data_IF_437754643620
#
_entry.id   IF_437754643620
#
_cell.length_a   1.000
_cell.length_b   1.000
_cell.length_c   1.000
_cell.angle_alpha   90.00
_cell.angle_beta   90.00
_cell.angle_gamma   90.00
#
_symmetry.space_group_name_H-M   'P 1'
#
loop_
_entity.id
_entity.type
_entity.pdbx_description
1 polymer ?
#
# COMPACT_ATOMS: atom_id res chain seq x y z
N UNK A 1 3.78 18.14 6.82
CA UNK A 1 4.06 16.80 6.15
C UNK A 1 2.45 16.19 6.61
N UNK A 2 1.86 15.58 5.36
CA UNK A 2 0.59 14.51 5.64
C UNK A 2 0.87 13.27 6.15
N UNK A 3 0.88 12.66 7.42
CA UNK A 3 1.19 11.36 7.64
C UNK A 3 -0.05 10.51 7.98
N UNK A 4 -0.33 9.27 7.51
CA UNK A 4 -1.41 8.12 7.36
C UNK A 4 -0.32 7.02 7.93
N UNK A 5 -1.17 6.62 8.96
CA UNK A 5 -0.72 5.14 9.88
C UNK A 5 -1.92 4.06 10.02
N UNK A 6 -1.91 3.43 10.00
CA UNK A 6 -3.17 2.19 10.16
C UNK A 6 -1.68 0.80 10.44
N UNK A 7 -2.82 0.39 11.44
CA UNK A 7 -2.11 -0.63 12.41
C UNK A 7 -3.24 -1.04 13.36
N UNK A 8 -3.07 -1.99 14.31
CA UNK A 8 -4.38 -2.89 14.81
C UNK A 8 -6.06 -2.13 15.14
N UNK A 9 -6.20 -2.60 13.50
CA UNK A 9 -7.94 -1.67 13.36
C UNK A 9 -7.95 -0.41 13.44
N UNK A 10 -7.08 0.38 13.27
CA UNK A 10 -7.24 1.97 13.69
C UNK A 10 -6.62 2.51 12.89
N UNK A 11 -7.03 3.62 12.32
CA UNK A 11 -6.22 4.62 11.06
C UNK A 11 -6.32 5.98 11.83
N UNK A 12 -5.06 6.36 11.70
CA UNK A 12 -4.93 7.75 12.15
C UNK A 12 -4.44 8.89 11.39
N UNK A 13 -5.00 9.89 11.10
CA UNK A 13 -4.74 11.16 10.23
C UNK A 13 -3.73 12.61 10.83
N UNK A 14 -2.35 12.47 10.86
CA UNK A 14 -1.55 13.44 11.13
C UNK A 14 -1.67 13.53 13.04
N UNK A 15 -1.70 12.05 13.52
CA UNK A 15 -2.06 11.51 14.73
C UNK A 15 -3.50 11.83 15.46
N UNK A 16 -4.64 11.83 14.63
CA UNK A 16 -5.47 12.29 15.14
C UNK A 16 -6.60 10.78 14.76
N UNK A 17 -7.56 9.98 15.63
CA UNK A 17 -7.89 9.19 15.33
C UNK A 17 -9.21 9.77 14.11
N UNK A 18 -8.32 8.77 12.55
CA UNK A 18 -9.55 9.20 11.70
C UNK A 18 -10.23 7.66 11.67
N UNK A 19 -10.78 7.05 12.18
CA UNK A 19 -11.61 5.65 11.61
C UNK A 19 -11.00 4.50 12.89
N UNK A 20 -11.77 3.77 13.38
CA UNK A 20 -11.49 2.34 14.08
C UNK A 20 -12.94 1.81 13.92
N UNK A 21 -12.09 -0.01 13.81
CA UNK A 21 -13.29 -0.86 14.31
C UNK A 21 -12.56 -1.47 14.84
N UNK A 22 -13.55 -2.90 15.31
CA UNK A 22 -13.11 -3.95 16.02
C UNK A 22 -13.71 -5.12 15.94
N UNK A 23 -13.36 -5.37 14.88
CA UNK A 23 -13.64 -6.34 13.90
C UNK A 23 -12.69 -7.93 13.99
N UNK A 24 -11.64 -7.44 14.85
CA UNK A 24 -10.38 -8.91 15.00
C UNK A 24 -9.83 -9.35 13.71
N UNK A 25 -10.03 -9.42 12.54
CA UNK A 25 -9.95 -9.55 10.84
C UNK A 25 -9.77 -8.70 9.91
N UNK A 26 -8.26 -8.79 9.40
CA UNK A 26 -8.12 -7.24 8.38
C UNK A 26 -8.87 -7.63 6.91
N UNK A 27 -9.31 -8.83 7.04
CA UNK A 27 -10.55 -8.58 5.89
C UNK A 27 -11.48 -8.05 5.91
N UNK A 28 -12.22 -8.00 7.30
CA UNK A 28 -13.18 -7.27 7.80
C UNK A 28 -13.38 -5.92 7.65
N UNK A 29 -11.97 -5.45 8.33
CA UNK A 29 -11.68 -4.43 8.97
C UNK A 29 -11.59 -3.27 7.42
N UNK A 30 -10.92 -3.63 6.53
CA UNK A 30 -10.52 -3.33 5.29
C UNK A 30 -11.65 -3.17 4.35
N UNK A 31 -12.80 -3.64 4.50
CA UNK A 31 -13.81 -3.66 3.88
C UNK A 31 -14.79 -2.93 4.64
N UNK A 32 -15.02 -2.95 5.80
CA UNK A 32 -15.28 -1.40 6.45
C UNK A 32 -14.74 -0.34 6.26
N UNK A 33 -13.80 -0.07 6.39
CA UNK A 33 -12.82 0.88 6.06
C UNK A 33 -13.09 1.70 4.68
N UNK A 34 -12.85 0.52 3.75
CA UNK A 34 -13.75 1.08 2.13
C UNK A 34 -14.14 1.33 2.04
N UNK A 35 -15.82 0.68 2.70
CA UNK A 35 -17.16 1.57 2.57
C UNK A 35 -17.35 3.07 3.09
N UNK A 36 -16.44 3.36 3.94
CA UNK A 36 -16.70 4.75 4.83
C UNK A 36 -15.83 5.65 3.29
N UNK A 37 -15.49 5.66 2.75
CA UNK A 37 -14.71 6.87 1.49
C UNK A 37 -15.88 6.62 0.70
N UNK A 38 -17.12 5.79 0.65
CA UNK A 38 -18.20 5.91 -0.28
C UNK A 38 -17.99 5.91 -1.91
N UNK A 39 -16.62 5.23 -2.33
CA UNK A 39 -16.25 5.08 -3.60
C UNK A 39 -16.93 4.17 -4.22
N UNK A 40 -16.77 3.77 -5.49
CA UNK A 40 -17.01 2.85 -6.38
C UNK A 40 -15.93 2.32 -7.11
N UNK A 41 -15.15 1.38 -6.31
CA UNK A 41 -14.10 0.71 -7.23
C UNK A 41 -13.67 -0.83 -6.60
N UNK A 42 -14.72 -1.69 -7.56
CA UNK A 42 -14.34 -2.68 -7.43
C UNK A 42 -13.28 -3.62 -7.72
N UNK A 43 -12.56 -3.18 -8.19
CA UNK A 43 -10.47 -3.56 -8.07
C UNK A 43 -10.04 -3.66 -6.76
N UNK A 44 -10.88 -3.01 -5.60
CA UNK A 44 -10.35 -3.00 -4.42
C UNK A 44 -10.21 -4.55 -4.14
N UNK A 45 -11.86 -4.88 -3.72
CA UNK A 45 -11.86 -6.15 -3.72
C UNK A 45 -10.81 -7.75 -3.78
N UNK A 46 -10.05 -7.87 -5.11
CA UNK A 46 -9.92 -8.55 -5.76
C UNK A 46 -8.28 -7.89 -5.45
N UNK A 47 -7.85 -7.36 -4.53
CA UNK A 47 -6.86 -6.80 -4.35
C UNK A 47 -5.79 -8.08 -2.90
N UNK A 48 -5.02 -8.38 -3.07
CA UNK A 48 -4.46 -8.77 -1.90
C UNK A 48 -4.04 -7.76 -0.88
N UNK A 49 -4.04 -8.37 0.56
CA UNK A 49 -4.08 -7.71 1.96
C UNK A 49 -3.02 -6.55 1.87
N UNK A 50 -1.62 -6.81 1.45
CA UNK A 50 -1.11 -5.73 1.19
C UNK A 50 -1.18 -4.76 0.67
N UNK A 51 -1.52 -4.61 -0.31
CA UNK A 51 -2.41 -3.87 -1.53
C UNK A 51 -3.60 -3.26 -1.07
N UNK A 52 -4.39 -3.91 -0.58
CA UNK A 52 -5.59 -2.99 0.22
C UNK A 52 -4.97 -2.53 1.34
N UNK A 53 -4.15 -2.71 2.13
CA UNK A 53 -3.60 -1.62 2.90
C UNK A 53 -2.57 -0.70 2.87
N UNK A 54 -2.15 -0.64 1.43
CA UNK A 54 -1.10 0.12 0.41
C UNK A 54 -2.31 1.52 0.09
N UNK A 55 -3.22 0.81 -0.62
CA UNK A 55 -4.65 1.45 -1.24
C UNK A 55 -5.23 2.20 -0.06
N UNK A 56 -5.86 1.85 0.82
CA UNK A 56 -6.55 2.56 2.16
C UNK A 56 -5.49 3.39 3.15
N UNK A 57 -4.52 3.27 2.91
CA UNK A 57 -3.84 4.40 3.37
C UNK A 57 -3.24 5.76 2.33
N UNK A 58 -3.14 5.38 1.10
CA UNK A 58 -2.92 6.28 -0.24
C UNK A 58 -3.87 6.93 0.06
N UNK A 59 -5.71 6.26 -0.11
CA UNK A 59 -6.70 6.84 -0.44
C UNK A 59 -6.71 8.30 0.30
N UNK A 60 -6.55 8.42 1.98
CA UNK A 60 -6.78 9.02 2.85
C UNK A 60 -5.47 10.46 2.45
N UNK A 61 -4.20 9.85 2.36
CA UNK A 61 -3.36 10.56 1.83
C UNK A 61 -2.88 11.18 1.05
N UNK A 62 -3.40 11.31 -0.09
CA UNK A 62 -3.56 12.24 -1.48
C UNK A 62 -5.14 12.37 -1.90
N UNK A 63 -6.22 12.36 -0.88
CA UNK A 63 -7.34 12.73 -1.05
C UNK A 63 -7.58 14.20 -1.27
N UNK A 64 -6.29 15.26 -1.31
CA UNK A 64 -6.79 16.49 -1.57
C UNK A 64 -5.76 16.65 -2.59
N UNK A 65 -4.67 15.62 -3.13
CA UNK A 65 -4.09 15.71 -4.34
C UNK A 65 -5.13 15.98 -5.26
N UNK A 66 -4.98 17.20 -6.21
CA UNK A 66 -6.12 16.51 -7.62
C UNK A 66 -5.21 15.94 -8.31
N UNK A 67 -5.08 14.69 -8.23
CA UNK A 67 -4.32 13.48 -9.58
C UNK A 67 -4.91 13.89 -10.66
N UNK A 68 -6.01 13.79 -10.93
CA UNK A 68 -6.84 13.77 -12.27
C UNK A 68 -6.46 14.86 -13.23
N UNK A 69 -6.07 16.16 -12.88
CA UNK A 69 -6.08 17.37 -13.85
C UNK A 69 -4.77 17.93 -13.95
N UNK A 70 -3.27 17.46 -13.39
CA UNK A 70 -2.23 17.82 -13.92
C UNK A 70 -1.37 16.72 -13.97
N UNK A 71 -0.46 16.74 -14.51
CA UNK A 71 0.81 15.83 -14.29
C UNK A 71 1.03 15.96 -13.23
N UNK A 72 0.86 15.17 -12.20
CA UNK A 72 1.36 14.79 -10.97
C UNK A 72 2.47 14.30 -10.74
N UNK A 73 3.14 14.72 -10.73
CA UNK A 73 4.56 14.33 -10.24
C UNK A 73 5.04 14.41 -9.05
N UNK A 74 3.83 12.78 -8.32
CA UNK A 74 4.09 11.96 -7.21
C UNK A 74 4.89 10.90 -7.28
N UNK A 75 6.12 10.57 -6.91
CA UNK A 75 6.91 9.30 -7.27
C UNK A 75 6.59 8.42 -6.17
N UNK A 76 6.13 7.07 -6.10
CA UNK A 76 6.26 6.29 -4.76
C UNK A 76 7.78 5.49 -3.86
N UNK A 77 7.66 5.50 -2.82
CA UNK A 77 8.77 4.68 -1.93
C UNK A 77 8.49 4.06 -1.07
N UNK A 78 7.98 2.95 -1.61
CA UNK A 78 7.23 2.31 -0.24
C UNK A 78 8.67 0.97 -0.09
N UNK A 79 8.60 0.41 1.24
CA UNK A 79 9.06 -0.70 1.76
C UNK A 79 8.78 -1.53 2.59
N UNK A 80 9.01 -2.48 2.80
CA UNK A 80 8.32 -3.81 3.81
C UNK A 80 9.41 -4.80 4.62
N UNK A 81 9.63 -5.72 5.58
CA UNK A 81 10.27 -6.85 5.71
C UNK A 81 9.75 -7.99 4.95
N UNK A 82 8.18 -7.97 4.84
CA UNK A 82 7.90 -9.75 4.67
C UNK A 82 7.85 -9.69 3.07
N UNK A 83 8.25 -8.57 1.95
CA UNK A 83 8.02 -8.98 0.95
C UNK A 83 6.72 -8.78 0.02
N UNK A 84 6.36 -10.65 -0.37
CA UNK A 84 5.06 -10.47 -0.68
C UNK A 84 4.50 -11.54 -0.06
N UNK A 85 5.23 -12.51 1.15
CA UNK A 85 5.08 -13.27 1.12
C UNK A 85 3.73 -14.46 1.83
N UNK A 86 2.79 -13.25 2.32
CA UNK A 86 1.96 -14.12 2.74
C UNK A 86 0.79 -14.54 1.20
N UNK A 87 1.21 -13.96 0.31
CA UNK A 87 0.92 -14.03 -1.17
C UNK A 87 1.41 -15.31 -1.75
N UNK A 88 2.67 -15.42 -1.02
CA UNK A 88 3.38 -16.61 -1.97
C UNK A 88 2.97 -17.60 -1.53
N UNK A 89 2.62 -17.15 0.37
CA UNK A 89 2.29 -18.91 0.76
C UNK A 89 0.62 -19.30 -0.30
N UNK A 90 -0.11 -18.26 -0.07
CA UNK A 90 -1.46 -18.44 -0.54
C UNK A 90 -0.94 -19.01 -2.13
N UNK A 91 -0.23 -18.94 -2.92
CA UNK A 91 0.06 -19.33 -4.12
C UNK A 91 0.73 -20.99 -3.62
N UNK A 92 1.79 -20.82 -2.86
CA UNK A 92 2.02 -22.19 -3.01
C UNK A 92 1.48 -23.33 -2.55
N UNK A 93 0.11 -22.93 -1.82
CA UNK A 93 -0.68 -23.69 -0.93
C UNK A 93 -1.97 -24.14 -2.64
N UNK A 94 -1.86 -23.24 -3.83
CA UNK A 94 -2.70 -23.85 -4.85
C UNK A 94 -1.59 -24.83 -5.67
N UNK A 95 -0.56 -25.21 -5.59
CA UNK A 95 0.34 -25.89 -6.51
C UNK A 95 1.31 -26.77 -5.44
N UNK A 96 1.28 -27.22 -4.27
CA UNK A 96 1.59 -28.35 -3.72
C UNK A 96 1.03 -29.33 -3.78
N UNK A 97 -0.19 -30.17 -4.07
CA UNK A 97 -0.32 -30.92 -4.33
C UNK A 97 -0.84 -31.18 -5.81
N UNK A 98 0.33 -32.54 -6.32
CA UNK A 98 -0.20 -32.82 -7.65
C UNK A 98 -1.38 -33.12 -8.18
N UNK A 99 -2.29 -33.57 -6.97
CA UNK A 99 -3.72 -34.28 -7.45
C UNK A 99 -4.43 -32.98 -7.40
N UNK A 100 -4.37 -32.08 -6.59
CA UNK A 100 -5.10 -30.65 -6.46
C UNK A 100 -4.06 -29.38 -6.39
N UNK A 101 -4.02 -29.12 -8.39
CA UNK A 101 -3.44 -27.94 -8.59
C UNK A 101 -4.62 -26.91 -9.37
N UNK A 102 -4.66 -25.87 -8.08
CA UNK A 102 -5.46 -25.13 -8.90
C UNK A 102 -5.10 -23.32 -9.03
N UNK A 103 -3.86 -23.32 -9.86
CA UNK A 103 -3.40 -22.28 -9.82
C UNK A 103 -4.40 -20.88 -10.33
N UNK A 104 -4.36 -19.51 -9.99
CA UNK A 104 -5.01 -18.40 -9.91
C UNK A 104 -3.92 -17.54 -10.59
N UNK A 105 -3.60 -17.16 -12.00
CA UNK A 105 -3.03 -16.00 -12.27
C UNK A 105 -3.28 -14.83 -11.45
N UNK A 106 -5.04 -14.47 -10.77
CA UNK A 106 -4.61 -13.35 -9.95
C UNK A 106 -4.12 -13.48 -8.84
N UNK A 107 -3.82 -14.29 -8.25
CA UNK A 107 -3.18 -14.76 -7.27
C UNK A 107 -1.14 -14.68 -7.08
N UNK A 108 -1.21 -15.05 -8.71
CA UNK A 108 0.11 -15.40 -8.62
C UNK A 108 0.63 -13.72 -9.28
N UNK A 109 0.19 -12.96 -9.37
CA UNK A 109 0.48 -11.34 -9.73
C UNK A 109 0.80 -10.93 -8.35
N UNK A 110 0.24 -11.43 -7.26
CA UNK A 110 0.86 -10.43 -5.96
C UNK A 110 1.42 -11.05 -5.35
N UNK A 111 2.36 -11.98 -5.88
CA UNK A 111 4.01 -12.63 -5.53
C UNK A 111 4.67 -11.69 -5.71
N UNK A 112 4.66 -10.76 -6.69
CA UNK A 112 5.54 -9.31 -6.54
C UNK A 112 5.16 -8.23 -5.35
N UNK A 113 6.08 -8.11 -4.30
CA UNK A 113 6.25 -7.24 -3.20
C UNK A 113 5.46 -5.52 -3.96
N UNK A 114 6.02 -5.27 -5.01
CA UNK A 114 5.66 -4.02 -6.02
C UNK A 114 4.66 -3.90 -6.27
N UNK A 115 3.44 -4.88 -6.56
CA UNK A 115 2.26 -4.84 -6.90
C UNK A 115 1.56 -3.27 -6.22
N UNK A 116 1.47 -3.38 -4.90
CA UNK A 116 0.80 -2.76 -4.44
C UNK A 116 1.24 -1.09 -4.86
N UNK A 117 2.49 -1.07 -5.21
CA UNK A 117 2.55 0.78 -5.76
C UNK A 117 1.78 0.97 -7.34
N UNK A 118 2.05 -0.41 -7.91
CA UNK A 118 0.91 -0.34 -8.82
C UNK A 118 -0.61 0.15 -8.65
N UNK A 119 -1.13 -0.64 -7.73
CA UNK A 119 -2.31 0.25 -7.40
C UNK A 119 -2.59 1.10 -7.16
N UNK A 120 -1.53 1.57 -6.18
CA UNK A 120 -1.84 3.15 -5.71
C UNK A 120 -1.71 4.00 -7.09
N UNK A 121 -0.79 3.60 -7.72
CA UNK A 121 -0.28 4.47 -9.06
C UNK A 121 -1.59 4.44 -9.79
N UNK A 122 -2.01 3.08 -10.25
CA UNK A 122 -3.35 3.17 -11.07
C UNK A 122 -4.66 3.96 -10.53
N UNK A 123 -5.00 3.90 -9.06
CA UNK A 123 -5.98 4.27 -8.24
C UNK A 123 -6.15 6.08 -8.27
N UNK A 124 -4.74 6.46 -8.41
CA UNK A 124 -4.17 7.80 -8.33
C UNK A 124 -3.44 8.44 -9.46
N UNK A 125 -3.57 7.51 -10.64
CA UNK A 125 -2.81 8.03 -11.91
C UNK A 125 -1.58 8.47 -11.96
N UNK A 126 -0.88 8.36 -10.79
CA UNK A 126 0.51 8.17 -11.13
C UNK A 126 0.92 7.89 -11.70
N UNK A 127 2.34 8.51 -12.63
CA UNK A 127 3.13 8.28 -14.09
C UNK A 127 4.45 8.16 -13.53
N UNK A 128 4.85 8.55 -12.20
CA UNK A 128 6.22 8.74 -12.11
C UNK A 128 7.45 7.75 -11.63
N UNK A 129 8.16 7.91 -11.10
CA UNK A 129 8.85 6.89 -10.44
C UNK A 129 8.30 5.92 -9.34
N UNK A 130 8.65 4.67 -9.21
CA UNK A 130 8.39 4.06 -8.52
C UNK A 130 9.23 2.50 -7.91
N UNK A 131 9.59 3.00 -6.40
CA UNK A 131 10.30 1.84 -5.82
C UNK A 131 10.05 1.46 -4.79
N UNK A 132 10.37 0.08 -4.94
CA UNK A 132 10.02 -0.59 -3.48
C UNK A 132 11.02 -1.59 -2.67
N UNK A 133 11.16 -1.19 -1.77
CA UNK A 133 12.04 -2.03 -1.14
C UNK A 133 12.15 -2.54 0.02
N UNK A 134 13.21 -3.87 0.28
CA UNK A 134 12.95 -4.72 1.16
C UNK A 134 14.17 -4.48 2.11
N UNK A 135 13.24 -4.33 3.36
CA UNK A 135 14.22 -4.19 4.95
C UNK A 135 14.05 -4.85 6.08
N UNK A 136 14.74 -5.08 7.04
CA UNK A 136 13.62 -6.26 8.17
C UNK A 136 13.26 -4.96 8.99
N UNK A 137 14.36 -3.87 9.33
CA UNK A 137 13.39 -2.48 9.85
C UNK A 137 12.92 -1.65 9.31
N UNK A 138 11.58 -0.36 9.16
CA UNK A 138 11.42 0.52 8.87
C UNK A 138 12.35 1.61 9.27
N UNK A 139 13.23 1.47 7.96
CA UNK A 139 14.38 2.94 7.78
C UNK A 139 13.67 4.24 7.64
N UNK A 140 12.45 5.05 8.19
CA UNK A 140 11.99 6.27 7.59
C UNK A 140 12.75 7.48 7.11
N UNK A 141 13.76 7.67 8.26
CA UNK A 141 15.30 8.33 7.51
C UNK A 141 15.63 8.12 6.01
N UNK A 142 16.07 6.78 5.52
CA UNK A 142 16.47 5.97 4.09
C UNK A 142 15.47 6.56 3.53
N UNK A 143 14.16 6.37 3.66
CA UNK A 143 13.16 6.84 2.47
C UNK A 143 13.14 8.04 2.04
N UNK A 144 13.14 8.66 3.48
CA UNK A 144 12.95 10.32 3.39
C UNK A 144 14.43 10.79 2.72
N UNK A 145 15.26 10.03 2.83
CA UNK A 145 16.15 10.72 1.80
C UNK A 145 16.77 10.08 0.37
N UNK A 146 15.83 9.27 0.27
CA UNK A 146 15.77 8.80 -1.30
C UNK A 146 15.05 9.51 -1.86
N UNK A 147 13.59 10.23 -1.03
CA UNK A 147 12.86 10.70 -1.76
C UNK A 147 13.09 12.35 -1.72
N UNK A 148 13.90 12.61 -1.26
CA UNK A 148 14.84 13.80 -0.75
C UNK A 148 15.74 14.14 -1.99
N UNK A 149 16.42 12.92 -2.60
CA UNK A 149 16.80 13.07 -3.28
C UNK A 149 16.67 12.96 -5.08
N UNK A 150 15.07 12.19 -5.29
CA UNK A 150 14.19 12.49 -5.95
C UNK A 150 13.96 13.87 -6.70
N UNK A 151 13.32 14.51 -5.51
CA UNK A 151 12.97 15.52 -5.51
C UNK A 151 13.94 16.51 -6.25
N UNK A 152 15.17 16.67 -5.42
CA UNK A 152 16.62 17.78 -5.71
C UNK A 152 17.39 17.02 -7.03
N UNK A 153 16.71 15.96 -7.62
CA UNK A 153 17.21 15.25 -9.11
C UNK A 153 15.89 15.84 -10.40
N UNK A 154 14.49 16.21 -9.91
CA UNK A 154 13.50 16.83 -10.44
C UNK A 154 13.00 15.77 -11.29
N UNK A 155 13.15 14.29 -10.83
CA UNK A 155 12.46 13.10 -11.05
C UNK A 155 10.85 13.23 -10.60
N UNK A 156 10.53 13.58 -9.43
CA UNK A 156 8.94 14.01 -8.83
C UNK A 156 9.42 15.28 -8.31
N UNK A 157 7.77 16.04 -8.18
CA UNK A 157 7.94 16.97 -7.43
C UNK A 157 7.41 16.78 -5.84
N UNK A 158 6.70 15.54 -5.53
CA UNK A 158 6.30 15.30 -4.14
C UNK A 158 6.51 13.22 -4.41
N UNK A 159 6.79 13.09 -3.22
CA UNK A 159 6.96 11.45 -3.08
C UNK A 159 6.18 10.99 -2.08
N UNK A 160 5.56 9.96 -2.04
CA UNK A 160 5.23 9.20 -1.05
C UNK A 160 6.03 8.01 -0.54
N UNK A 161 6.57 8.09 0.51
CA UNK A 161 7.34 7.59 1.64
C UNK A 161 6.35 6.36 2.25
N UNK A 162 6.51 5.27 2.07
CA UNK A 162 5.63 4.46 2.96
C UNK A 162 6.42 2.89 3.38
N UNK A 163 6.04 2.39 4.64
CA UNK A 163 6.46 1.34 5.10
C UNK A 163 4.95 0.61 5.29
N UNK A 164 4.71 -0.38 4.48
CA UNK A 164 3.70 -1.31 4.14
C UNK A 164 3.97 -2.67 4.53
N UNK A 165 3.59 -3.40 5.33
CA UNK A 165 3.71 -4.94 5.83
C UNK A 165 2.91 -5.47 6.07
N UNK A 166 2.46 -6.49 5.60
CA UNK A 166 1.28 -7.53 5.78
C UNK A 166 1.81 -9.37 6.37
N UNK A 167 1.69 -9.87 7.07
CA UNK A 167 1.66 -11.44 7.29
C UNK A 167 1.06 -11.69 8.26
N UNK A 168 -0.03 -13.03 8.20
CA UNK A 168 -0.79 -13.53 9.35
C UNK A 168 -1.32 -12.50 10.24
N UNK A 169 -2.25 -11.24 10.14
CA UNK A 169 -2.92 -10.97 10.35
C UNK A 169 -1.66 -9.61 11.43
N UNK A 170 -0.94 -9.78 11.29
CA UNK A 170 0.24 -8.54 11.68
C UNK A 170 0.51 -7.27 10.57
N UNK A 171 0.17 -6.37 10.58
CA UNK A 171 0.10 -5.47 9.34
C UNK A 171 0.13 -3.93 9.94
N UNK A 172 1.15 -3.63 9.25
CA UNK A 172 1.61 -2.02 9.58
C UNK A 172 1.44 -1.36 8.45
N UNK A 173 0.50 -0.13 8.42
CA UNK A 173 1.48 0.90 6.79
C UNK A 173 1.24 2.12 7.95
N UNK A 174 2.49 2.84 7.19
CA UNK A 174 2.70 4.26 7.69
C UNK A 174 3.42 5.17 6.49
N UNK A 175 2.58 5.91 5.94
CA UNK A 175 2.58 7.16 5.03
C UNK A 175 2.71 8.23 5.37
N UNK A 176 3.97 9.02 4.24
CA UNK A 176 4.38 10.46 4.50
C UNK A 176 4.00 10.66 2.68
N UNK A 177 3.74 11.85 3.10
CA UNK A 177 3.46 13.21 1.83
C UNK A 177 4.86 13.86 1.88
N UNK A 178 6.03 13.92 0.79
CA UNK A 178 6.97 14.85 0.94
C UNK A 178 7.30 15.46 -0.14
N UNK A 179 7.51 17.06 -0.03
CA UNK A 179 7.71 18.19 -0.62
C UNK A 179 8.82 18.63 -1.17
#
# INVERSE_FOLDING_TARGET
MTKVEIKNEQVWLNNELYFEDSSGDFGIFCKNFFKSFEIDYPKFYKMDHQSKLAFLAAEILLKDENTLNENQDIALVFANRNSSLESDFKHQQSIQSADEIFPSPAVFVYTLANICLGEVSIRHHLKTENAFFISENFNENQLIKYADYLIKKNRAKKVVVAWVDYLQENYSARMLLIE
#
